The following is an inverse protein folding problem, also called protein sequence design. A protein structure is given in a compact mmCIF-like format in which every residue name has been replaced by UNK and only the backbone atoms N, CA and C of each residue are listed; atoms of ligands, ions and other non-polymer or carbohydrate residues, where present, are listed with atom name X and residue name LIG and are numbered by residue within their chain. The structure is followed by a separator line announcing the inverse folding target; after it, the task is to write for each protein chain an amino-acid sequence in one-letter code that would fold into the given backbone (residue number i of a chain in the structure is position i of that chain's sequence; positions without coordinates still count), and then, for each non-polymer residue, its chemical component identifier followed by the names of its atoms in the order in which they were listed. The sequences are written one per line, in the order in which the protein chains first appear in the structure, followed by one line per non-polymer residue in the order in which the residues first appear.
data_IF_001569066507
#
_entry.id   IF_001569066507
#
_cell.length_a   1.000
_cell.length_b   1.000
_cell.length_c   1.000
_cell.angle_alpha   90.00
_cell.angle_beta   90.00
_cell.angle_gamma   90.00
#
_symmetry.space_group_name_H-M   'P 1'
#
loop_
_entity.id
_entity.type
_entity.pdbx_description
1 polymer ?
#
# COMPACT_ATOMS: atom_id res chain seq x y z
N UNK A 1 5.36 -0.58 15.04
CA UNK A 1 7.17 -0.72 14.59
C UNK A 1 7.19 0.57 14.23
N UNK A 2 7.46 1.64 14.96
CA UNK A 2 7.66 2.88 14.59
C UNK A 2 8.87 3.65 13.87
N UNK A 3 9.49 3.14 13.22
CA UNK A 3 10.83 3.53 12.47
C UNK A 3 10.31 3.29 10.88
N UNK A 4 9.66 2.53 10.89
CA UNK A 4 9.49 1.87 9.14
C UNK A 4 8.86 2.75 7.93
N UNK A 5 9.88 3.69 7.43
CA UNK A 5 9.35 4.84 7.07
C UNK A 5 8.93 4.64 5.49
N UNK A 6 10.01 3.08 4.97
CA UNK A 6 9.65 2.46 3.10
C UNK A 6 9.00 1.18 3.46
N UNK A 7 8.47 0.63 2.98
CA UNK A 7 8.27 -1.12 2.79
C UNK A 7 8.03 -1.17 1.27
N UNK A 8 8.56 -2.33 1.31
CA UNK A 8 8.85 -3.15 -0.22
C UNK A 8 8.59 -4.60 -0.04
N UNK A 9 6.94 -4.65 -0.98
CA UNK A 9 6.59 -6.10 -0.78
C UNK A 9 6.71 -6.50 -2.56
N UNK A 10 7.49 -8.07 -2.67
CA UNK A 10 7.04 -8.25 -4.09
C UNK A 10 7.25 -9.65 -4.48
N UNK A 11 6.21 -9.94 -5.60
CA UNK A 11 5.47 -10.99 -5.59
C UNK A 11 5.09 -12.04 -4.77
N UNK A 12 3.97 -11.48 -4.16
CA UNK A 12 3.10 -11.68 -2.45
C UNK A 12 1.49 -12.21 -3.21
N UNK A 13 2.28 -13.45 -4.09
CA UNK A 13 0.20 -13.70 -4.88
C UNK A 13 -0.80 -14.07 -3.96
N UNK A 14 -0.62 -14.19 -2.52
CA UNK A 14 -1.34 -14.17 -1.33
C UNK A 14 -2.32 -13.07 -0.72
N UNK A 15 -1.29 -12.01 -0.95
CA UNK A 15 -2.19 -10.67 -0.23
C UNK A 15 -2.80 -10.10 -1.08
N UNK A 16 -3.93 -10.47 -0.78
CA UNK A 16 -5.20 -10.06 -1.83
C UNK A 16 -5.84 -8.92 -1.50
N UNK A 17 -5.69 -8.22 -0.71
CA UNK A 17 -5.86 -6.93 -0.06
C UNK A 17 -5.19 -5.68 0.36
N UNK A 18 -5.43 -4.84 0.99
CA UNK A 18 -4.26 -4.04 1.99
C UNK A 18 -4.83 -4.75 3.50
N UNK A 19 -3.60 -5.60 4.27
CA UNK A 19 -4.21 -5.76 5.00
C UNK A 19 -4.65 -5.00 6.10
N UNK A 20 -5.60 -4.79 7.30
CA UNK A 20 -5.71 -4.00 8.42
C UNK A 20 -4.01 -3.75 8.96
N UNK A 21 -3.20 -4.81 9.22
CA UNK A 21 -2.17 -4.21 9.87
C UNK A 21 -1.41 -2.90 9.47
N UNK A 22 -1.60 -2.78 8.06
CA UNK A 22 -0.94 -1.45 7.24
C UNK A 22 -1.14 -0.27 8.53
N UNK A 23 -2.51 0.11 8.81
CA UNK A 23 -2.81 1.43 9.40
C UNK A 23 -1.92 0.78 10.45
N UNK A 24 -1.61 0.05 11.20
CA UNK A 24 -0.88 0.01 12.49
C UNK A 24 1.13 0.51 12.06
N UNK A 25 1.16 0.59 10.67
CA UNK A 25 2.61 1.43 9.71
C UNK A 25 2.28 2.87 10.12
N UNK A 26 2.25 3.27 11.34
CA UNK A 26 2.12 5.13 11.34
C UNK A 26 3.01 5.89 10.90
N UNK A 27 4.26 5.65 10.90
CA UNK A 27 5.37 6.22 10.36
C UNK A 27 5.92 5.88 8.72
N UNK A 28 5.06 4.84 8.18
CA UNK A 28 5.39 4.40 6.92
C UNK A 28 5.19 5.63 5.77
N UNK A 29 6.22 6.25 5.19
CA UNK A 29 5.94 6.98 3.87
C UNK A 29 6.21 6.59 2.95
N UNK A 30 6.53 5.44 2.88
CA UNK A 30 6.99 4.97 0.87
C UNK A 30 6.37 3.73 0.85
N UNK A 31 5.82 3.04 0.30
CA UNK A 31 4.86 1.53 0.26
C UNK A 31 5.52 1.37 -1.18
N UNK A 32 6.09 0.55 -1.84
CA UNK A 32 6.53 0.22 -3.20
C UNK A 32 5.69 -1.66 -2.87
N UNK A 33 4.98 -2.34 -3.76
CA UNK A 33 4.55 -3.18 -4.07
C UNK A 33 4.72 -3.22 -5.83
N UNK A 34 5.43 -5.35 -6.04
CA UNK A 34 5.65 -4.97 -7.02
C UNK A 34 5.03 -6.67 -7.25
N UNK A 35 5.09 -6.91 -8.54
CA UNK A 35 4.41 -8.39 -8.99
C UNK A 35 3.63 -8.55 -8.31
N UNK A 36 2.10 -8.01 -7.91
CA UNK A 36 1.11 -8.76 -6.99
C UNK A 36 -0.03 -9.04 -7.95
N UNK A 37 -0.60 -9.71 -7.29
CA UNK A 37 -1.95 -10.09 -8.00
C UNK A 37 -2.80 -8.42 -8.22
N UNK A 38 -3.59 -8.57 -9.30
CA UNK A 38 -4.65 -7.83 -10.20
C UNK A 38 -5.72 -7.46 -8.54
N UNK A 39 -6.13 -8.43 -8.15
CA UNK A 39 -6.87 -8.25 -6.80
C UNK A 39 -6.70 -7.34 -6.11
N UNK A 40 -5.60 -7.27 -5.53
CA UNK A 40 -4.91 -6.23 -4.96
C UNK A 40 -4.21 -4.91 -4.91
N UNK A 41 -4.09 -4.59 -6.19
CA UNK A 41 -3.92 -3.37 -6.56
C UNK A 41 -5.38 -2.81 -7.32
N UNK A 42 -6.02 -3.52 -7.36
CA UNK A 42 -7.50 -2.95 -7.58
C UNK A 42 -8.09 -2.55 -6.11
N UNK A 43 -7.86 -3.48 -5.18
CA UNK A 43 -8.34 -3.09 -3.84
C UNK A 43 -7.72 -2.16 -3.16
N UNK A 44 -6.31 -1.63 -3.11
CA UNK A 44 -5.56 -0.84 -2.82
C UNK A 44 -6.30 0.62 -3.82
N UNK A 45 -6.41 0.86 -5.29
CA UNK A 45 -7.32 1.88 -5.72
C UNK A 45 -8.27 1.92 -5.23
N UNK A 46 -8.78 1.19 -4.93
CA UNK A 46 -10.27 1.39 -4.15
C UNK A 46 -10.33 1.96 -2.36
N UNK A 47 -9.28 1.35 -2.07
CA UNK A 47 -9.14 2.10 -0.52
C UNK A 47 -8.90 3.69 -0.16
N UNK A 48 -8.10 4.25 -1.58
CA UNK A 48 -8.14 5.55 -2.17
C UNK A 48 -9.56 6.19 -2.15
N UNK A 49 -10.20 5.50 -2.64
CA UNK A 49 -11.63 6.57 -2.83
C UNK A 49 -12.43 5.90 -1.48
N UNK A 50 -12.35 4.70 -0.95
CA UNK A 50 -13.96 4.82 0.26
C UNK A 50 -13.13 5.03 1.40
N UNK A 51 -11.82 4.97 1.51
CA UNK A 51 -11.71 4.85 2.99
C UNK A 51 -9.82 5.61 3.11
N UNK A 52 -9.99 6.70 2.84
CA UNK A 52 -8.89 7.68 2.12
C UNK A 52 -7.53 7.78 3.60
N UNK A 53 -8.24 7.80 4.62
CA UNK A 53 -7.84 8.13 6.11
C UNK A 53 -6.12 6.69 6.27
N UNK A 54 -6.74 5.46 6.03
CA UNK A 54 -5.95 4.38 5.90
C UNK A 54 -4.73 4.59 5.08
N UNK A 55 -4.68 5.44 3.62
CA UNK A 55 -3.67 6.01 2.71
C UNK A 55 -2.79 7.26 3.07
N UNK A 56 -3.63 7.83 3.85
CA UNK A 56 -3.36 9.26 4.19
C UNK A 56 -2.02 8.90 4.98
N UNK A 57 -1.60 8.30 5.93
CA UNK A 57 -0.37 8.44 6.72
C UNK A 57 0.41 7.84 5.52
N UNK A 58 0.34 7.59 4.34
CA UNK A 58 1.58 6.66 3.40
C UNK A 58 1.82 8.18 2.23
N UNK A 59 2.77 8.87 2.58
CA UNK A 59 2.85 9.86 0.99
C UNK A 59 2.80 9.72 0.23
N UNK A 60 4.04 7.92 -0.38
CA UNK A 60 3.69 7.69 -1.70
C UNK A 60 3.63 6.25 -1.58
N UNK A 61 2.98 6.01 -2.73
CA UNK A 61 2.59 4.65 -2.83
C UNK A 61 2.93 4.34 -4.37
N UNK A 62 3.54 3.13 -4.49
CA UNK A 62 3.97 2.78 -5.81
C UNK A 62 3.65 1.48 -6.05
N UNK A 63 2.90 1.01 -7.28
CA UNK A 63 2.45 -0.37 -8.00
C UNK A 63 3.45 -0.42 -8.78
N UNK A 64 3.86 -1.54 -9.28
CA UNK A 64 4.87 -1.82 -10.74
C UNK A 64 5.23 -0.43 -11.22
N UNK A 65 5.98 0.02 -10.25
CA UNK A 65 7.15 1.10 -10.98
C UNK A 65 6.35 2.09 -11.26
N UNK A 66 4.96 2.14 -11.05
CA UNK A 66 4.04 3.72 -11.25
C UNK A 66 3.76 3.98 -9.87
N UNK A 67 3.75 5.23 -9.52
CA UNK A 67 2.98 6.04 -8.54
C UNK A 67 1.56 6.31 -9.03
N UNK A 68 1.28 5.53 -7.24
CA UNK A 68 -0.23 5.87 -7.22
C UNK A 68 -0.44 7.66 -6.72
N UNK A 69 -0.92 8.22 -7.53
CA UNK A 69 -1.07 10.02 -7.36
C UNK A 69 -2.85 9.98 -6.53
N UNK A 70 -1.98 10.51 -5.63
CA UNK A 70 -3.43 10.91 -4.35
C UNK A 70 -4.03 11.93 -5.21
#
# INVERSE_FOLDING_TARGET
MPCLHSLQIGNCNKLKGFPQGFTHLTSLQILELKGMSDDLERNIQRVDGEDPCKLQQISEVWIDAQRLVK
#
